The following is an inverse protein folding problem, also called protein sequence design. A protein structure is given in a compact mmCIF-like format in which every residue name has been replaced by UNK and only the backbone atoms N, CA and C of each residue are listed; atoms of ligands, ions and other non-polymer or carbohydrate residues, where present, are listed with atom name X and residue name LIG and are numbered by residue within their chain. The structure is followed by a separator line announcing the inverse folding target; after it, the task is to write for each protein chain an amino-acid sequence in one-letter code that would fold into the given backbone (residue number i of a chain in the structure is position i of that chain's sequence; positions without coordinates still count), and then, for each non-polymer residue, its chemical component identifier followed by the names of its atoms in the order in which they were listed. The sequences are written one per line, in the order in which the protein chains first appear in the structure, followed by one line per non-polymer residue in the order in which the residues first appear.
data_IF_583339430999
#
_entry.id   IF_583339430999
#
_cell.length_a   1.000
_cell.length_b   1.000
_cell.length_c   1.000
_cell.angle_alpha   90.00
_cell.angle_beta   90.00
_cell.angle_gamma   90.00
#
_symmetry.space_group_name_H-M   'P 1'
#
loop_
_entity.id
_entity.type
_entity.pdbx_description
1 polymer ?
#
# COMPACT_ATOMS: atom_id res chain seq x y z
N UNK A 1 10.96 33.50 22.36
CA UNK A 1 10.97 32.34 22.47
C UNK A 1 9.71 31.81 22.05
N UNK A 2 9.63 31.04 21.23
CA UNK A 2 8.12 30.44 20.98
C UNK A 2 8.15 28.83 21.75
N UNK A 3 7.78 28.83 22.40
CA UNK A 3 7.45 28.12 23.39
C UNK A 3 6.04 26.82 22.85
N UNK A 4 6.00 27.20 21.27
CA UNK A 4 5.31 26.02 20.79
C UNK A 4 5.90 25.19 20.16
N UNK A 5 7.20 24.88 20.37
CA UNK A 5 8.16 24.17 19.84
C UNK A 5 8.43 22.93 20.79
N UNK A 6 8.03 23.00 21.98
CA UNK A 6 7.68 22.25 22.96
C UNK A 6 7.01 21.33 23.60
N UNK A 7 5.65 21.78 22.93
CA UNK A 7 4.21 21.20 23.68
C UNK A 7 4.50 19.90 22.58
N UNK A 8 4.41 18.59 23.05
CA UNK A 8 4.52 17.12 22.14
C UNK A 8 3.31 17.81 21.61
N UNK A 9 3.42 17.17 20.12
CA UNK A 9 2.76 16.88 18.90
C UNK A 9 2.05 16.24 19.01
N UNK A 10 0.69 16.53 19.38
CA UNK A 10 -0.46 15.30 19.10
C UNK A 10 -0.19 14.01 17.62
N UNK A 11 -0.10 13.15 18.04
CA UNK A 11 -0.16 12.21 17.79
C UNK A 11 -0.86 12.47 15.56
N UNK A 12 -0.18 12.49 15.03
CA UNK A 12 -0.99 12.76 13.49
C UNK A 12 -1.69 11.40 13.36
N UNK A 13 -2.96 11.70 14.02
CA UNK A 13 -3.49 10.54 13.15
C UNK A 13 -3.79 10.14 11.25
N UNK A 14 -3.53 9.21 10.76
CA UNK A 14 -3.39 9.01 9.84
C UNK A 14 -5.07 8.91 8.98
N UNK A 15 -5.01 9.45 7.91
CA UNK A 15 -6.04 9.72 7.22
C UNK A 15 -7.00 8.29 6.73
N UNK A 16 -7.89 7.86 6.65
CA UNK A 16 -8.40 7.20 5.52
C UNK A 16 -8.19 6.99 4.32
N UNK A 17 -7.59 5.96 3.95
CA UNK A 17 -7.13 5.81 2.39
C UNK A 17 -7.79 5.92 1.81
N UNK A 18 -8.32 6.90 0.42
CA UNK A 18 -8.91 7.72 -0.44
C UNK A 18 -8.32 8.00 -1.81
N UNK A 19 -9.33 7.74 -2.72
CA UNK A 19 -8.87 7.95 -4.30
C UNK A 19 -7.68 6.65 -4.73
N UNK A 20 -6.20 7.30 -5.29
CA UNK A 20 -5.91 6.08 -5.92
C UNK A 20 -5.09 5.50 -4.97
N UNK A 21 -5.13 5.97 -3.46
CA UNK A 21 -4.38 5.21 -2.46
C UNK A 21 -5.42 3.78 -1.65
N UNK A 22 -6.92 4.03 -1.97
CA UNK A 22 -7.57 2.70 -1.87
C UNK A 22 -7.53 1.77 -2.84
N UNK A 23 -6.71 2.07 -3.86
CA UNK A 23 -6.08 0.82 -4.60
C UNK A 23 -4.77 0.51 -4.16
N UNK A 24 -3.94 0.37 -3.20
CA UNK A 24 -3.14 0.13 -2.37
C UNK A 24 -2.69 -0.98 -2.61
N UNK A 25 -3.61 -1.78 -1.82
CA UNK A 25 -3.29 -3.43 -2.01
C UNK A 25 -3.14 -4.22 -3.28
N UNK A 26 -3.28 -3.54 -4.38
CA UNK A 26 -3.51 -4.22 -5.61
C UNK A 26 -1.97 -4.11 -5.75
N UNK A 27 -0.90 -3.19 -5.59
CA UNK A 27 0.29 -3.42 -5.53
C UNK A 27 1.13 -4.48 -4.81
N UNK A 28 0.69 -5.36 -3.88
CA UNK A 28 0.49 -6.71 -3.63
C UNK A 28 0.24 -7.68 -4.38
N UNK A 29 -1.02 -7.33 -4.39
CA UNK A 29 -2.26 -8.51 -5.06
C UNK A 29 -2.02 -9.02 -6.95
N UNK A 30 -1.28 -8.09 -7.43
CA UNK A 30 -1.18 -8.09 -8.75
C UNK A 30 0.59 -8.67 -9.15
N UNK A 31 1.14 -8.89 -7.97
CA UNK A 31 2.60 -9.57 -8.31
C UNK A 31 2.32 -10.98 -7.99
N UNK A 32 1.65 -11.01 -6.73
CA UNK A 32 0.96 -12.20 -6.02
C UNK A 32 0.46 -13.34 -7.31
N UNK A 33 -0.94 -12.68 -8.00
CA UNK A 33 -1.65 -13.42 -8.69
C UNK A 33 -0.87 -14.13 -9.75
N UNK A 34 -0.34 -13.03 -10.28
CA UNK A 34 0.94 -13.06 -11.70
C UNK A 34 2.14 -14.39 -11.10
N UNK A 35 2.24 -14.30 -9.97
CA UNK A 35 3.61 -15.39 -10.00
C UNK A 35 2.78 -16.81 -9.51
N UNK A 36 1.39 -16.87 -8.98
CA UNK A 36 0.68 -18.19 -8.91
C UNK A 36 0.21 -18.52 -10.02
N UNK A 37 -0.32 -17.50 -11.03
CA UNK A 37 -0.60 -17.79 -12.10
C UNK A 37 0.91 -18.32 -13.28
N UNK A 38 1.28 -17.76 -13.45
CA UNK A 38 3.03 -18.54 -13.43
C UNK A 38 3.52 -19.62 -12.72
N UNK A 39 3.76 -20.11 -11.95
CA UNK A 39 3.52 -21.26 -10.91
C UNK A 39 3.08 -22.49 -11.42
N UNK A 40 1.34 -22.19 -11.67
CA UNK A 40 0.63 -23.18 -12.30
C UNK A 40 0.96 -23.40 -13.61
N UNK A 41 1.12 -22.33 -14.80
CA UNK A 41 1.72 -22.75 -16.28
C UNK A 41 2.48 -23.62 -16.36
N UNK A 42 3.88 -23.25 -15.19
CA UNK A 42 5.05 -23.77 -15.32
C UNK A 42 5.55 -23.71 -16.36
N UNK A 43 5.86 -24.14 -17.41
CA UNK A 43 7.31 -24.54 -18.68
C UNK A 43 6.49 -24.12 -19.97
N UNK A 44 4.51 -24.08 -19.88
CA UNK A 44 4.52 -23.26 -20.58
C UNK A 44 4.49 -21.77 -20.98
N UNK A 45 5.02 -21.41 -20.09
CA UNK A 45 5.58 -19.78 -19.43
C UNK A 45 6.90 -19.21 -19.74
N UNK A 46 7.84 -20.16 -19.95
CA UNK A 46 8.79 -19.94 -19.83
C UNK A 46 9.51 -19.26 -20.96
N UNK A 47 8.85 -18.96 -22.17
CA UNK A 47 8.95 -18.20 -23.57
C UNK A 47 8.70 -16.24 -22.91
N UNK A 48 7.33 -16.69 -22.46
CA UNK A 48 6.79 -15.29 -21.93
C UNK A 48 6.70 -14.50 -20.69
N UNK A 49 6.85 -15.76 -19.62
CA UNK A 49 6.06 -15.49 -18.31
C UNK A 49 7.07 -14.25 -17.81
N UNK A 50 8.38 -14.24 -17.87
CA UNK A 50 9.24 -13.14 -17.87
C UNK A 50 8.85 -12.05 -17.92
N UNK A 51 8.17 -11.49 -19.55
CA UNK A 51 7.54 -10.33 -19.38
C UNK A 51 6.12 -9.65 -18.74
N UNK A 52 5.33 -10.96 -18.74
CA UNK A 52 4.46 -10.84 -17.62
C UNK A 52 4.61 -10.53 -16.36
N UNK A 53 6.15 -10.85 -15.89
CA UNK A 53 6.00 -10.58 -14.30
C UNK A 53 6.48 -9.23 -13.89
N UNK A 54 7.48 -9.06 -15.65
CA UNK A 54 7.84 -7.31 -15.45
C UNK A 54 6.88 -6.61 -15.90
N UNK A 55 5.76 -6.65 -16.53
CA UNK A 55 4.52 -6.00 -16.70
C UNK A 55 3.53 -5.94 -15.36
N UNK A 56 4.04 -7.05 -14.10
CA UNK A 56 3.25 -7.15 -12.96
C UNK A 56 3.76 -6.36 -12.06
N UNK A 57 5.27 -5.90 -11.82
CA UNK A 57 6.12 -5.54 -11.16
C UNK A 57 6.17 -3.77 -11.70
N UNK A 58 6.27 -3.61 -13.38
CA UNK A 58 5.59 -1.74 -13.36
C UNK A 58 4.08 -1.76 -12.80
N UNK A 59 3.55 -2.41 -13.01
CA UNK A 59 1.77 -2.09 -12.69
C UNK A 59 1.87 -1.78 -11.32
N UNK A 60 2.20 -2.32 -10.18
CA UNK A 60 2.94 -2.09 -8.60
C UNK A 60 3.25 -1.06 -8.52
N UNK A 61 4.51 -0.70 -9.32
CA UNK A 61 4.81 0.48 -9.75
C UNK A 61 4.60 1.75 -10.47
N UNK A 62 3.66 2.18 -11.12
CA UNK A 62 2.66 2.54 -11.72
C UNK A 62 1.53 3.51 -10.32
N UNK A 63 0.83 2.02 -9.85
CA UNK A 63 0.08 2.28 -8.45
C UNK A 63 0.76 3.02 -7.32
N UNK A 64 1.98 2.51 -7.08
CA UNK A 64 2.59 3.72 -5.82
C UNK A 64 3.09 5.07 -6.23
N UNK A 65 3.35 4.88 -7.74
CA UNK A 65 3.88 6.30 -8.62
C UNK A 65 2.41 7.65 -8.18
N UNK A 66 1.51 6.96 -8.57
CA UNK A 66 0.33 7.38 -8.76
C UNK A 66 -0.10 7.91 -7.17
N UNK A 67 0.14 7.08 -5.73
CA UNK A 67 -0.17 7.25 -5.09
C UNK A 67 0.21 8.37 -4.33
N UNK A 68 1.94 8.15 -4.51
CA UNK A 68 3.00 9.56 -4.22
C UNK A 68 2.28 10.90 -4.81
N UNK A 69 1.65 10.63 -6.35
CA UNK A 69 1.84 12.11 -6.63
C UNK A 69 -0.13 12.36 -5.78
N UNK A 70 -0.66 11.58 -5.63
CA UNK A 70 -2.20 11.98 -5.14
C UNK A 70 -1.49 12.76 -3.48
N UNK A 71 -0.56 12.04 -2.96
CA UNK A 71 -0.08 12.75 -1.71
C UNK A 71 0.48 14.04 -1.76
N UNK A 72 0.93 14.62 -2.60
CA UNK A 72 2.23 15.84 -3.34
C UNK A 72 0.25 16.58 -3.50
N UNK A 73 -0.70 16.12 -3.47
CA UNK A 73 -1.63 17.08 -3.53
C UNK A 73 -2.10 17.49 -2.57
N UNK A 74 -2.74 16.96 -1.54
CA UNK A 74 -2.66 17.38 -0.31
C UNK A 74 -2.16 17.77 0.66
N UNK A 75 -2.60 18.63 2.27
CA UNK A 75 -1.83 19.10 2.64
C UNK A 75 -0.80 18.19 3.89
N UNK A 76 -0.02 18.80 4.30
CA UNK A 76 1.23 17.82 4.89
C UNK A 76 0.51 16.78 5.76
N UNK A 77 -0.77 17.60 6.58
CA UNK A 77 -1.39 16.94 7.85
C UNK A 77 -2.29 15.75 7.03
N UNK A 78 -2.12 15.72 5.94
CA UNK A 78 -2.71 14.50 5.00
C UNK A 78 -2.63 13.41 4.92
N UNK A 79 -0.67 13.77 4.26
CA UNK A 79 -0.19 12.67 4.07
C UNK A 79 0.25 11.54 4.52
N UNK A 80 -0.57 11.24 5.37
CA UNK A 80 -0.37 9.64 6.00
C UNK A 80 -1.81 8.71 5.84
N UNK A 81 -1.69 8.21 5.13
CA UNK A 81 -3.20 7.34 4.64
C UNK A 81 -3.21 6.30 5.28
N UNK A 82 -3.56 5.72 5.95
CA UNK A 82 -4.06 4.34 6.51
C UNK A 82 -5.53 3.27 5.77
N UNK A 83 -4.88 1.60 5.10
CA UNK A 83 -5.96 1.31 4.80
C UNK A 83 -5.71 -0.41 5.71
N UNK A 84 -6.86 -0.38 6.15
CA UNK A 84 -7.16 -1.23 7.36
C UNK A 84 -7.50 -2.72 6.01
N UNK A 85 -6.74 -3.85 5.92
CA UNK A 85 -7.36 -4.69 5.12
C UNK A 85 -8.54 -5.89 5.59
N UNK A 86 -8.15 -6.22 7.12
CA UNK A 86 -8.51 -7.29 8.36
C UNK A 86 -7.77 -7.26 9.19
N UNK A 87 -8.20 -7.59 10.16
CA UNK A 87 -7.73 -7.89 11.35
C UNK A 87 -7.46 -9.50 11.65
N UNK A 88 -5.97 -9.59 11.86
CA UNK A 88 -4.84 -10.71 12.05
C UNK A 88 -5.05 -11.09 13.22
N UNK A 89 -5.16 -10.44 14.48
CA UNK A 89 -4.94 -10.82 15.61
C UNK A 89 -6.22 -10.37 16.68
N UNK A 90 -7.38 -11.25 16.94
CA UNK A 90 -7.95 -10.08 17.59
C UNK A 90 -7.64 -11.23 19.07
N UNK A 91 -7.42 -10.58 19.97
CA UNK A 91 -6.67 -10.80 21.44
C UNK A 91 -7.64 -9.70 22.33
N UNK A 92 -8.72 -9.48 22.29
CA UNK A 92 -9.70 -8.49 23.31
C UNK A 92 -9.03 -7.04 23.08
N UNK A 93 -8.19 -6.53 24.50
CA UNK A 93 -7.87 -5.02 24.21
C UNK A 93 -6.60 -4.71 23.44
N UNK A 94 -6.03 -6.62 23.20
CA UNK A 94 -5.05 -6.10 21.92
C UNK A 94 -5.24 -6.48 20.72
N UNK A 95 -5.41 -5.74 19.78
CA UNK A 95 -5.65 -6.49 18.04
C UNK A 95 -4.53 -5.43 17.28
N UNK A 96 -3.89 -6.81 16.63
CA UNK A 96 -3.52 -6.31 15.82
C UNK A 96 -3.75 -6.58 14.28
N UNK A 97 -4.05 -5.14 13.25
CA UNK A 97 -4.61 -5.02 12.22
C UNK A 97 -3.42 -5.57 11.03
N UNK A 98 -3.98 -6.22 10.16
CA UNK A 98 -3.00 -5.93 8.99
C UNK A 98 -3.72 -4.78 8.04
N UNK A 99 -2.64 -4.31 7.30
CA UNK A 99 -3.50 -3.15 6.75
C UNK A 99 -2.41 -2.30 5.89
N UNK A 100 -1.89 -1.28 4.78
CA UNK A 100 -1.45 -0.39 4.12
C UNK A 100 -0.94 1.40 4.48
N UNK A 101 -0.13 1.68 5.35
CA UNK A 101 0.18 2.90 5.25
C UNK A 101 1.04 3.60 4.56
N UNK A 102 0.46 4.45 3.86
CA UNK A 102 1.03 5.36 2.57
C UNK A 102 1.52 6.68 3.09
#
# INVERSE_FOLDING_TARGET
MNYSMLLPQAPVEATAASGVASLGWLMIAIPLAVSILLLLLGRVSDRWGHWLAVLASWSSFGIGLAIIIQMLGVAPSERSMEMNLFEWIPAGDFTVNFGLLM
#
